data_IF_642951507891
#
_entry.id   IF_642951507891
#
_cell.length_a   1.000
_cell.length_b   1.000
_cell.length_c   1.000
_cell.angle_alpha   90.00
_cell.angle_beta   90.00
_cell.angle_gamma   90.00
#
_symmetry.space_group_name_H-M   'P 1'
#
loop_
_entity.id
_entity.type
_entity.pdbx_description
1 polymer ?
#
# COMPACT_ATOMS: atom_id res chain seq x y z
N UNK A 1 22.34 -43.41 38.45
CA UNK A 1 22.81 -42.56 37.65
C UNK A 1 21.74 -42.48 36.34
N UNK A 2 20.30 -42.09 35.98
CA UNK A 2 20.89 -40.65 35.74
C UNK A 2 20.59 -40.58 33.92
N UNK A 3 19.41 -39.90 33.85
CA UNK A 3 19.12 -39.63 32.26
C UNK A 3 19.25 -39.78 31.01
N UNK A 4 18.49 -39.77 29.74
CA UNK A 4 17.63 -39.09 29.50
C UNK A 4 17.24 -39.81 28.14
N UNK A 5 15.62 -39.97 28.45
CA UNK A 5 15.14 -40.32 27.24
C UNK A 5 14.50 -38.91 26.83
N UNK A 6 14.83 -38.51 25.03
CA UNK A 6 14.05 -37.60 24.30
C UNK A 6 13.02 -37.77 23.91
N UNK A 7 11.70 -37.65 24.31
CA UNK A 7 10.80 -37.82 23.52
C UNK A 7 10.32 -36.25 23.05
N UNK A 8 10.46 -36.36 21.49
CA UNK A 8 9.99 -35.45 20.51
C UNK A 8 8.78 -35.27 20.67
N UNK A 9 7.96 -34.68 21.72
CA UNK A 9 6.68 -33.89 21.35
C UNK A 9 6.18 -33.14 19.95
N UNK A 10 5.70 -33.89 18.67
CA UNK A 10 4.91 -32.97 17.73
C UNK A 10 4.13 -31.89 18.48
N UNK A 11 4.32 -30.71 17.94
CA UNK A 11 3.02 -29.69 17.98
C UNK A 11 1.79 -30.11 17.21
N UNK A 12 0.63 -30.29 18.04
CA UNK A 12 -0.87 -30.27 17.52
C UNK A 12 -1.00 -28.66 16.72
N UNK A 13 -1.16 -29.40 15.74
CA UNK A 13 -1.71 -28.13 14.40
C UNK A 13 -3.23 -27.55 14.77
N UNK A 14 -3.60 -26.32 16.12
CA UNK A 14 -4.85 -25.57 15.46
C UNK A 14 -5.14 -25.44 14.61
N UNK A 15 -6.05 -25.60 14.08
CA UNK A 15 -7.26 -25.23 13.18
C UNK A 15 -7.55 -23.85 13.02
N UNK A 16 -7.35 -22.74 12.35
CA UNK A 16 -7.67 -21.41 12.12
C UNK A 16 -9.08 -21.40 11.40
N UNK A 17 -10.12 -21.08 12.13
CA UNK A 17 -11.31 -20.81 11.31
C UNK A 17 -11.11 -19.21 11.03
N UNK A 18 -11.76 -19.18 9.41
CA UNK A 18 -11.40 -17.60 8.35
C UNK A 18 -12.79 -17.53 8.63
N UNK A 19 -13.68 -16.98 8.88
CA UNK A 19 -14.61 -16.19 8.49
C UNK A 19 -14.64 -15.20 7.54
N UNK A 20 -15.36 -14.92 6.22
CA UNK A 20 -15.26 -14.48 5.59
C UNK A 20 -16.22 -13.30 5.34
N UNK A 21 -15.98 -11.81 5.32
CA UNK A 21 -16.94 -11.18 5.78
C UNK A 21 -16.80 -10.44 3.84
N UNK A 22 -18.21 -10.53 3.50
CA UNK A 22 -18.23 -10.05 2.30
C UNK A 22 -18.37 -8.41 2.57
N UNK A 23 -18.15 -7.30 1.67
CA UNK A 23 -18.39 -6.36 1.25
C UNK A 23 -19.67 -5.51 0.65
N UNK A 24 -20.19 -5.26 0.85
CA UNK A 24 -21.54 -4.51 0.23
C UNK A 24 -21.08 -3.53 -0.32
N UNK A 25 -20.84 -2.95 -1.53
CA UNK A 25 -21.25 -2.01 -2.37
C UNK A 25 -21.68 -0.93 -2.48
N UNK A 26 -22.07 0.02 -1.89
CA UNK A 26 -23.17 1.35 -2.07
C UNK A 26 -22.97 1.77 -3.88
N UNK A 27 -23.68 1.87 -4.35
CA UNK A 27 -23.79 2.52 -5.53
C UNK A 27 -24.09 4.07 -5.06
N UNK A 28 -23.32 5.19 -5.74
CA UNK A 28 -23.62 6.46 -5.76
C UNK A 28 -24.12 6.77 -7.32
N UNK A 29 -25.01 7.20 -7.38
CA UNK A 29 -25.71 7.94 -8.58
C UNK A 29 -25.29 9.34 -8.60
N UNK A 30 -24.73 9.53 -9.90
CA UNK A 30 -24.09 10.95 -10.14
C UNK A 30 -25.64 11.54 -10.86
N UNK A 31 -26.24 12.48 -10.47
CA UNK A 31 -26.64 13.81 -11.30
C UNK A 31 -25.85 14.85 -12.12
N UNK A 32 -26.16 14.92 -13.71
CA UNK A 32 -25.71 15.77 -14.07
C UNK A 32 -26.02 16.57 -14.24
N UNK A 33 -25.13 17.86 -14.88
CA UNK A 33 -25.70 19.48 -14.52
C UNK A 33 -26.50 19.86 -15.78
N UNK A 34 -27.19 20.30 -15.73
CA UNK A 34 -28.30 21.22 -16.87
C UNK A 34 -27.30 22.61 -17.42
N UNK A 35 -27.61 22.51 -18.82
CA UNK A 35 -27.22 23.62 -19.32
C UNK A 35 -28.31 24.14 -20.02
N UNK A 36 -28.57 25.72 -19.52
CA UNK A 36 -29.23 27.06 -20.25
C UNK A 36 -28.44 27.92 -20.72
N UNK A 37 -28.11 28.47 -21.95
CA UNK A 37 -28.52 29.51 -22.20
C UNK A 37 -28.52 29.51 -23.49
N UNK A 38 -29.52 30.34 -24.56
CA UNK A 38 -29.50 30.80 -25.94
C UNK A 38 -28.86 31.07 -26.65
N UNK A 39 -29.66 31.75 -28.25
CA UNK A 39 -28.19 31.67 -29.07
C UNK A 39 -28.56 33.00 -29.18
N UNK A 40 -27.88 33.76 -29.49
CA UNK A 40 -27.55 35.15 -30.31
C UNK A 40 -26.80 35.43 -31.90
N UNK A 41 -27.99 35.16 -33.09
CA UNK A 41 -27.67 35.68 -34.12
C UNK A 41 -27.59 37.51 -33.70
N UNK A 42 -26.41 37.85 -34.98
CA UNK A 42 -26.58 39.10 -35.46
C UNK A 42 -25.63 39.00 -36.71
N UNK A 43 -25.83 39.81 -37.56
CA UNK A 43 -26.05 39.35 -39.44
C UNK A 43 -24.65 39.87 -39.81
N UNK A 44 -24.83 38.88 -41.49
CA UNK A 44 -24.07 39.84 -42.39
C UNK A 44 -23.93 41.19 -42.60
N UNK A 45 -22.46 41.10 -43.32
CA UNK A 45 -22.39 42.42 -44.37
C UNK A 45 -21.33 41.43 -45.61
N UNK A 46 -21.67 41.79 -46.95
CA UNK A 46 -20.59 41.07 -48.21
C UNK A 46 -19.67 42.15 -48.26
N UNK A 47 -18.75 41.72 -49.42
CA UNK A 47 -19.21 41.09 -50.69
C UNK A 47 -17.76 41.03 -51.31
N UNK A 48 -17.47 39.54 -52.01
CA UNK A 48 -16.33 40.20 -53.28
C UNK A 48 -15.74 40.50 -52.95
N UNK A 49 -14.19 40.05 -53.68
CA UNK A 49 -13.22 40.06 -54.69
C UNK A 49 -13.02 38.71 -55.53
N UNK A 50 -13.49 38.80 -56.54
CA UNK A 50 -12.17 38.47 -57.96
C UNK A 50 -12.05 36.89 -57.23
N UNK A 51 -12.06 36.24 -58.26
CA UNK A 51 -11.43 34.68 -58.94
C UNK A 51 -10.34 35.50 -59.79
N UNK A 52 -8.92 35.22 -59.38
CA UNK A 52 -7.92 35.42 -60.60
C UNK A 52 -6.87 33.92 -60.16
N UNK A 53 -6.48 33.45 -60.89
CA UNK A 53 -6.17 33.16 -62.35
C UNK A 53 -4.62 32.82 -61.85
N UNK A 54 -3.90 31.99 -62.14
CA UNK A 54 -2.95 30.83 -61.79
C UNK A 54 -1.63 31.55 -62.47
N UNK A 55 -1.20 31.99 -61.17
CA UNK A 55 0.21 32.06 -62.24
C UNK A 55 1.46 31.24 -61.47
N UNK A 56 1.70 30.49 -62.18
CA UNK A 56 2.68 29.17 -62.25
C UNK A 56 4.32 30.64 -61.84
N UNK A 57 4.21 30.56 -59.99
CA UNK A 57 5.65 31.49 -60.25
C UNK A 57 6.82 29.58 -59.96
N UNK A 58 7.40 30.31 -61.40
CA UNK A 58 8.10 29.22 -61.52
C UNK A 58 9.10 29.63 -59.80
N UNK A 59 9.23 28.82 -59.14
CA UNK A 59 10.43 28.96 -58.24
C UNK A 59 11.74 28.43 -59.30
N UNK A 60 12.34 29.78 -59.00
CA UNK A 60 13.71 29.71 -59.43
C UNK A 60 14.69 28.49 -58.28
N UNK A 61 15.32 28.16 -58.81
CA UNK A 61 16.01 26.97 -57.93
C UNK A 61 16.94 28.38 -56.57
N UNK A 62 16.51 28.02 -55.84
CA UNK A 62 17.24 28.50 -54.92
C UNK A 62 18.55 28.74 -54.98
N UNK A 63 20.11 29.33 -55.49
CA UNK A 63 20.88 29.21 -55.19
C UNK A 63 20.93 29.06 -53.92
N UNK A 64 21.44 27.80 -52.96
CA UNK A 64 21.93 27.69 -51.85
C UNK A 64 23.31 28.34 -51.98
N UNK A 65 23.69 28.99 -51.57
CA UNK A 65 24.99 29.81 -51.51
C UNK A 65 25.87 28.73 -50.29
N UNK A 66 26.88 28.46 -50.42
CA UNK A 66 27.47 27.22 -49.33
C UNK A 66 28.28 28.21 -48.56
N UNK A 67 27.40 28.03 -46.96
CA UNK A 67 27.90 28.87 -45.68
C UNK A 67 29.92 28.45 -45.70
N UNK A 68 30.00 29.95 -46.40
CA UNK A 68 31.41 29.99 -46.11
C UNK A 68 32.19 30.03 -44.63
N UNK A 69 33.11 29.43 -43.98
CA UNK A 69 33.63 29.42 -42.79
C UNK A 69 34.92 30.65 -43.01
N UNK A 70 34.36 32.06 -42.39
CA UNK A 70 35.46 32.74 -42.71
C UNK A 70 36.22 33.20 -41.61
N UNK A 71 36.59 32.23 -40.52
CA UNK A 71 37.07 32.01 -39.66
C UNK A 71 38.77 31.16 -39.25
N UNK A 72 39.23 31.56 -38.51
CA UNK A 72 40.78 30.71 -38.75
C UNK A 72 40.63 29.57 -37.66
N UNK A 73 39.53 30.01 -36.46
CA UNK A 73 38.78 29.22 -35.21
C UNK A 73 37.91 27.76 -35.22
N UNK A 74 37.70 27.83 -37.07
CA UNK A 74 36.87 26.79 -37.63
C UNK A 74 37.62 25.40 -37.26
N UNK A 75 38.94 25.51 -37.82
CA UNK A 75 40.08 24.61 -37.66
C UNK A 75 39.57 23.82 -35.57
N UNK A 76 39.72 24.99 -35.10
CA UNK A 76 40.10 24.35 -33.76
C UNK A 76 38.51 23.74 -32.85
N UNK A 77 37.36 23.91 -33.42
CA UNK A 77 35.73 23.44 -32.88
C UNK A 77 36.12 22.25 -33.91
N UNK A 78 36.65 21.86 -34.92
CA UNK A 78 36.54 21.11 -36.06
C UNK A 78 37.29 19.55 -35.04
N UNK A 79 38.26 20.17 -34.32
CA UNK A 79 39.14 19.32 -33.49
C UNK A 79 38.98 18.55 -32.46
N UNK A 80 37.59 18.95 -31.99
CA UNK A 80 36.75 18.64 -30.85
C UNK A 80 36.62 17.15 -31.19
N UNK A 81 36.72 16.63 -29.78
CA UNK A 81 36.61 14.83 -29.80
C UNK A 81 35.35 14.49 -30.46
N UNK A 82 34.26 15.55 -29.90
CA UNK A 82 32.74 14.97 -30.14
C UNK A 82 32.87 15.29 -31.81
N UNK A 83 33.45 15.56 -32.58
CA UNK A 83 33.42 15.70 -34.37
C UNK A 83 33.86 14.35 -34.66
N UNK A 84 34.80 14.10 -33.60
CA UNK A 84 35.57 12.70 -34.53
C UNK A 84 34.91 11.59 -34.04
N UNK A 85 34.13 11.71 -32.97
CA UNK A 85 33.14 10.42 -32.67
C UNK A 85 31.26 11.03 -33.94
N UNK A 86 31.48 11.87 -33.69
CA UNK A 86 29.72 11.82 -34.06
C UNK A 86 30.42 13.30 -35.49
N UNK A 87 30.86 12.87 -36.46
CA UNK A 87 31.12 13.58 -37.66
C UNK A 87 29.98 14.65 -38.15
N UNK A 88 29.55 15.87 -37.69
CA UNK A 88 28.74 16.33 -38.53
C UNK A 88 29.11 17.41 -39.59
N UNK A 89 27.79 17.37 -40.64
CA UNK A 89 27.60 18.57 -41.42
C UNK A 89 26.68 19.01 -41.75
N UNK A 90 26.16 20.00 -40.66
CA UNK A 90 25.19 21.40 -40.46
C UNK A 90 25.02 21.77 -41.70
N UNK A 91 23.78 22.11 -42.24
CA UNK A 91 23.73 22.79 -43.34
C UNK A 91 23.56 24.80 -43.26
N UNK A 92 22.81 24.77 -41.89
CA UNK A 92 22.83 26.27 -41.41
C UNK A 92 22.04 26.89 -42.09
N UNK A 93 21.27 26.89 -43.09
CA UNK A 93 20.04 27.18 -43.93
C UNK A 93 18.81 28.39 -43.29
N UNK A 94 18.73 28.07 -41.77
CA UNK A 94 17.67 29.04 -40.83
C UNK A 94 18.51 30.12 -40.61
N UNK A 95 20.26 30.03 -40.78
CA UNK A 95 20.64 31.08 -40.16
C UNK A 95 20.89 31.98 -41.22
N UNK A 96 21.09 31.44 -42.52
CA UNK A 96 21.10 32.03 -43.81
C UNK A 96 20.02 33.39 -43.92
N UNK A 97 18.57 32.64 -43.55
CA UNK A 97 17.38 33.45 -43.70
C UNK A 97 17.08 34.42 -42.63
N UNK A 98 17.66 34.21 -40.96
CA UNK A 98 17.26 34.78 -39.87
C UNK A 98 18.24 35.74 -39.88
N UNK A 99 20.04 35.61 -39.61
CA UNK A 99 20.56 36.58 -39.93
C UNK A 99 21.56 37.33 -40.64
N UNK A 100 21.60 38.33 -40.87
CA UNK A 100 23.11 39.25 -41.69
C UNK A 100 23.80 38.51 -41.79
N UNK A 101 24.73 38.11 -43.04
CA UNK A 101 25.90 37.55 -43.00
C UNK A 101 26.87 38.17 -42.56
N UNK A 102 27.07 38.93 -41.44
CA UNK A 102 28.18 39.32 -40.68
C UNK A 102 28.29 38.56 -39.14
N UNK A 103 26.77 37.91 -38.96
CA UNK A 103 26.07 37.10 -37.94
C UNK A 103 26.53 35.76 -38.19
N UNK A 104 26.09 35.45 -39.19
CA UNK A 104 25.56 34.10 -39.67
C UNK A 104 26.84 33.06 -39.49
N UNK A 105 28.25 33.71 -39.42
CA UNK A 105 29.44 33.16 -38.74
C UNK A 105 29.67 32.45 -37.25
N UNK A 106 29.39 33.41 -36.50
CA UNK A 106 29.34 33.71 -35.38
C UNK A 106 27.97 32.77 -34.60
N UNK A 107 26.98 32.47 -35.27
CA UNK A 107 26.04 31.81 -35.07
C UNK A 107 26.32 30.32 -35.33
N UNK A 108 26.63 30.29 -36.26
CA UNK A 108 27.04 28.73 -36.64
C UNK A 108 28.43 28.34 -35.77
N UNK A 109 28.90 28.98 -35.09
CA UNK A 109 30.19 28.60 -34.32
C UNK A 109 29.81 28.25 -33.02
N UNK A 110 28.80 29.17 -32.48
CA UNK A 110 27.98 28.95 -31.65
C UNK A 110 27.07 27.87 -31.53
N UNK A 111 26.39 27.24 -32.68
CA UNK A 111 25.73 26.34 -32.53
C UNK A 111 26.62 24.54 -32.58
N UNK A 112 27.92 24.89 -33.21
CA UNK A 112 28.79 23.56 -33.06
C UNK A 112 29.16 24.12 -31.98
N UNK A 113 29.58 24.43 -30.95
CA UNK A 113 29.69 24.50 -29.23
C UNK A 113 28.56 24.17 -28.54
N UNK A 114 27.39 24.54 -29.12
CA UNK A 114 26.30 23.58 -28.23
C UNK A 114 26.19 22.51 -28.93
N UNK A 115 26.63 21.77 -29.76
CA UNK A 115 26.52 20.23 -29.88
C UNK A 115 27.68 19.73 -28.83
N UNK A 116 28.54 19.98 -28.80
CA UNK A 116 29.88 19.86 -28.25
C UNK A 116 29.06 19.55 -26.68
N UNK A 117 28.70 20.85 -25.89
CA UNK A 117 28.12 20.70 -24.83
C UNK A 117 27.01 20.17 -24.08
N UNK A 118 25.70 19.58 -25.69
CA UNK A 118 25.03 19.07 -25.67
C UNK A 118 24.97 17.44 -25.01
N UNK A 119 26.03 17.18 -25.85
CA UNK A 119 26.62 15.72 -26.30
C UNK A 119 27.33 15.56 -24.42
N UNK A 120 28.11 16.45 -24.14
CA UNK A 120 28.82 16.46 -23.00
C UNK A 120 27.14 16.27 -21.51
N UNK A 121 26.54 17.23 -21.84
CA UNK A 121 25.32 17.18 -21.14
C UNK A 121 24.47 16.12 -20.70
N UNK A 122 24.28 15.45 -21.63
CA UNK A 122 23.62 13.98 -22.09
C UNK A 122 24.62 12.84 -21.55
N UNK A 123 26.07 12.80 -21.45
CA UNK A 123 26.84 11.65 -21.15
C UNK A 123 26.89 11.96 -19.58
N UNK A 124 26.42 13.11 -18.87
CA UNK A 124 26.56 13.50 -17.68
C UNK A 124 25.18 13.51 -16.57
N UNK A 125 24.25 13.07 -17.79
CA UNK A 125 22.71 13.79 -17.21
C UNK A 125 22.59 12.11 -16.04
N UNK A 126 21.91 12.42 -14.77
CA UNK A 126 21.33 11.71 -14.03
C UNK A 126 20.39 11.08 -14.09
N UNK A 127 19.60 9.99 -13.28
CA UNK A 127 18.50 9.27 -12.97
C UNK A 127 17.59 10.31 -11.98
N UNK A 128 18.51 11.38 -11.13
CA UNK A 128 18.07 12.44 -10.06
C UNK A 128 17.95 13.39 -10.59
N UNK A 129 18.32 13.97 -11.94
CA UNK A 129 18.29 15.16 -12.82
C UNK A 129 16.67 15.47 -12.67
N UNK A 130 16.40 16.79 -12.63
CA UNK A 130 14.89 17.45 -12.70
C UNK A 130 14.30 17.09 -14.29
N UNK A 131 12.94 17.42 -14.08
CA UNK A 131 12.19 17.11 -15.50
C UNK A 131 13.04 18.15 -16.62
N UNK A 132 12.95 19.57 -15.72
CA UNK A 132 13.50 20.54 -16.72
C UNK A 132 14.83 20.39 -17.32
N UNK A 133 16.13 19.43 -16.93
CA UNK A 133 16.80 19.35 -17.21
C UNK A 133 16.22 18.80 -19.03
N UNK A 134 15.75 17.84 -18.73
CA UNK A 134 15.47 16.92 -20.26
C UNK A 134 14.55 17.54 -20.92
N UNK A 135 14.04 18.59 -20.53
CA UNK A 135 13.35 19.51 -21.64
C UNK A 135 14.14 20.30 -22.08
N UNK A 136 15.22 20.96 -21.61
CA UNK A 136 16.77 21.88 -21.95
C UNK A 136 16.94 21.06 -23.47
N UNK A 137 17.33 19.58 -22.76
CA UNK A 137 18.03 19.06 -23.85
C UNK A 137 17.46 18.96 -25.01
N UNK A 138 15.96 18.07 -24.82
CA UNK A 138 15.14 18.27 -26.31
C UNK A 138 14.99 19.71 -27.12
N UNK A 139 15.08 20.69 -26.22
CA UNK A 139 15.23 21.96 -26.90
C UNK A 139 16.15 22.29 -27.70
N UNK A 140 17.38 22.24 -27.03
CA UNK A 140 18.60 22.11 -27.73
C UNK A 140 19.07 21.57 -28.83
N UNK A 141 18.44 20.00 -28.63
CA UNK A 141 18.50 18.94 -29.52
C UNK A 141 17.70 19.14 -30.73
N UNK A 142 16.40 19.83 -30.58
CA UNK A 142 15.20 20.64 -32.02
C UNK A 142 16.44 21.91 -32.27
N UNK A 143 16.91 22.62 -31.64
CA UNK A 143 17.37 23.55 -32.50
C UNK A 143 18.91 23.12 -33.51
N UNK A 144 19.30 22.03 -32.96
CA UNK A 144 20.46 21.57 -33.63
C UNK A 144 19.81 21.21 -34.59
N UNK A 145 18.96 20.39 -34.64
CA UNK A 145 18.14 19.60 -36.16
C UNK A 145 17.88 20.58 -37.02
N UNK A 146 17.13 21.71 -36.46
CA UNK A 146 16.84 22.50 -37.75
C UNK A 146 17.61 23.06 -37.82
N UNK A 147 18.80 23.17 -37.81
CA UNK A 147 20.51 23.80 -38.17
C UNK A 147 20.95 22.58 -39.39
N UNK A 148 20.45 21.32 -39.20
CA UNK A 148 21.07 20.44 -39.72
C UNK A 148 21.70 19.43 -39.59
N UNK A 149 22.02 19.55 -37.97
CA UNK A 149 22.80 18.26 -37.00
C UNK A 149 22.23 17.30 -37.56
N UNK A 150 22.84 16.58 -37.60
CA UNK A 150 22.67 14.58 -37.37
C UNK A 150 22.81 14.28 -36.01
N UNK A 151 21.14 14.39 -35.63
CA UNK A 151 21.37 13.90 -34.27
C UNK A 151 20.22 13.07 -33.77
N UNK A 152 19.77 11.86 -34.92
CA UNK A 152 19.12 10.88 -34.42
C UNK A 152 19.31 9.83 -33.60
N UNK A 153 20.86 9.75 -33.31
CA UNK A 153 20.97 8.83 -32.47
C UNK A 153 20.44 9.40 -31.14
N UNK A 154 20.25 10.75 -30.39
CA UNK A 154 20.36 11.71 -29.75
C UNK A 154 19.12 11.70 -29.09
N UNK A 155 17.89 11.88 -30.16
CA UNK A 155 16.28 11.65 -30.14
C UNK A 155 16.55 10.47 -29.54
N UNK A 156 16.62 9.59 -30.06
CA UNK A 156 16.31 7.78 -29.47
C UNK A 156 16.74 7.78 -28.21
N UNK A 157 18.49 7.86 -27.80
CA UNK A 157 18.73 7.73 -26.49
C UNK A 157 17.74 9.01 -25.49
N UNK A 158 18.02 10.15 -25.81
CA UNK A 158 17.36 11.12 -24.91
C UNK A 158 15.47 10.70 -24.61
N UNK A 159 14.65 10.05 -25.74
CA UNK A 159 13.40 9.01 -25.08
C UNK A 159 13.79 8.29 -24.52
N UNK A 160 15.07 7.27 -24.75
CA UNK A 160 15.15 5.85 -23.80
C UNK A 160 15.59 6.33 -22.15
N UNK A 161 16.10 8.15 -22.43
CA UNK A 161 16.42 8.29 -20.74
C UNK A 161 15.23 8.72 -19.97
N UNK A 162 14.28 9.15 -20.60
CA UNK A 162 13.02 10.41 -19.97
C UNK A 162 12.35 8.64 -20.24
N UNK A 163 12.50 8.02 -20.66
CA UNK A 163 11.15 6.29 -20.37
C UNK A 163 11.89 5.60 -18.83
N UNK A 164 12.95 5.90 -19.29
CA UNK A 164 13.90 4.79 -17.97
C UNK A 164 13.45 5.67 -16.66
N UNK A 165 14.01 7.13 -16.68
CA UNK A 165 13.34 8.12 -15.97
C UNK A 165 12.01 7.96 -15.25
N UNK A 166 11.15 7.71 -16.03
CA UNK A 166 10.04 8.03 -15.83
C UNK A 166 9.33 6.56 -15.08
N UNK A 167 9.79 5.47 -15.43
CA UNK A 167 9.49 4.05 -14.86
C UNK A 167 10.07 3.99 -13.37
N UNK A 168 11.20 4.58 -13.32
CA UNK A 168 12.22 4.58 -12.14
C UNK A 168 11.25 5.57 -11.14
N UNK A 169 10.60 6.42 -11.37
CA UNK A 169 10.00 7.76 -10.56
C UNK A 169 8.41 7.11 -10.27
N UNK A 170 8.28 6.26 -11.22
CA UNK A 170 6.97 5.11 -10.55
C UNK A 170 7.40 4.29 -9.61
N UNK A 171 8.38 3.24 -10.05
CA UNK A 171 8.69 2.88 -9.27
C UNK A 171 9.00 3.02 -7.18
N UNK A 172 9.69 4.65 -7.36
CA UNK A 172 10.07 5.11 -6.31
C UNK A 172 8.83 5.26 -5.40
N UNK A 173 7.52 5.89 -5.97
CA UNK A 173 6.46 5.75 -6.01
C UNK A 173 5.56 4.70 -4.54
N UNK A 174 6.23 3.45 -5.90
CA UNK A 174 5.41 2.02 -5.39
C UNK A 174 6.12 2.08 -4.11
N UNK A 175 7.40 1.46 -4.16
CA UNK A 175 8.11 1.18 -2.99
C UNK A 175 8.07 2.14 -2.17
N UNK A 176 7.57 3.32 -1.86
CA UNK A 176 7.53 4.24 -0.92
C UNK A 176 5.83 3.88 0.19
N UNK A 177 4.83 2.86 -1.05
CA UNK A 177 3.72 3.01 -0.57
C UNK A 177 3.91 1.40 0.01
N UNK A 178 4.21 0.64 -0.10
CA UNK A 178 4.91 -1.00 -0.05
C UNK A 178 5.33 -0.42 1.36
N UNK A 179 6.36 0.43 1.55
CA UNK A 179 6.87 0.63 3.18
C UNK A 179 5.58 0.97 4.18
N UNK A 180 5.29 1.98 3.06
CA UNK A 180 4.11 2.57 4.42
C UNK A 180 2.91 1.47 4.75
N UNK A 181 2.63 0.36 3.91
CA UNK A 181 1.80 -0.64 3.93
C UNK A 181 2.36 -1.64 4.99
N UNK A 182 3.74 -1.77 4.89
CA UNK A 182 4.22 -2.59 5.74
C UNK A 182 4.32 -2.22 7.46
N UNK A 183 4.91 -0.69 7.66
CA UNK A 183 4.72 -0.80 8.61
C UNK A 183 3.81 -0.51 9.53
N UNK A 184 1.97 -0.27 9.02
CA UNK A 184 1.39 -0.02 9.15
C UNK A 184 0.68 -2.41 9.45
N UNK A 185 1.03 -3.01 9.00
CA UNK A 185 0.73 -4.04 9.01
C UNK A 185 1.78 -4.64 10.50
N UNK A 186 2.93 -4.00 10.44
CA UNK A 186 3.76 -4.43 11.59
C UNK A 186 2.95 -3.85 12.96
N UNK A 187 2.56 -2.57 12.90
CA UNK A 187 1.62 -2.04 14.36
C UNK A 187 0.82 -2.91 14.59
N UNK A 188 0.18 -3.15 13.38
CA UNK A 188 -1.45 -3.89 13.94
C UNK A 188 -0.90 -5.19 14.57
N UNK A 189 0.04 -6.46 13.93
CA UNK A 189 0.89 -7.51 14.52
C UNK A 189 1.02 -6.98 16.12
N UNK A 190 1.61 -6.19 16.12
CA UNK A 190 2.45 -5.50 17.31
C UNK A 190 0.89 -5.55 18.69
N UNK A 191 -0.46 -5.02 17.81
CA UNK A 191 -1.51 -4.44 18.40
C UNK A 191 -2.22 -6.03 19.01
N UNK A 192 -2.07 -6.56 18.09
CA UNK A 192 -2.54 -8.12 18.10
C UNK A 192 -1.39 -8.91 19.25
N UNK A 193 -0.67 -8.97 19.28
CA UNK A 193 0.21 -10.10 20.16
C UNK A 193 -0.10 -8.90 21.56
N UNK A 194 -0.22 -8.02 21.47
CA UNK A 194 -0.13 -7.32 23.03
C UNK A 194 -1.53 -7.99 23.52
N UNK A 195 -2.89 -7.79 23.16
CA UNK A 195 -4.14 -8.16 23.22
C UNK A 195 -4.06 -9.89 23.72
N UNK A 196 -3.65 -10.72 22.94
CA UNK A 196 -3.03 -12.22 23.03
C UNK A 196 -2.35 -12.59 24.55
N UNK A 197 -1.73 -11.56 25.27
CA UNK A 197 -1.25 -11.52 26.06
C UNK A 197 -2.25 -11.15 27.16
N UNK A 198 -2.93 -10.09 26.88
CA UNK A 198 -3.91 -9.57 27.70
C UNK A 198 -4.69 -10.82 28.02
N UNK A 199 -5.38 -11.39 26.85
CA UNK A 199 -6.07 -12.80 26.91
C UNK A 199 -5.44 -13.92 28.12
N UNK A 200 -4.46 -14.31 27.45
CA UNK A 200 -3.25 -14.96 28.12
C UNK A 200 -3.62 -15.26 29.61
N UNK A 201 -3.38 -13.87 30.23
CA UNK A 201 -3.14 -13.13 31.44
C UNK A 201 -4.98 -13.63 32.19
N UNK A 202 -6.11 -13.12 31.27
CA UNK A 202 -7.30 -13.42 32.00
C UNK A 202 -7.81 -14.70 31.81
N UNK A 203 -7.39 -15.30 30.77
CA UNK A 203 -7.03 -16.94 31.01
C UNK A 203 -6.43 -17.84 32.31
N UNK A 204 -5.67 -17.67 32.60
CA UNK A 204 -4.76 -17.65 33.85
C UNK A 204 -5.13 -17.19 35.22
N UNK A 205 -5.76 -16.03 35.18
CA UNK A 205 -6.82 -15.72 36.26
C UNK A 205 -7.96 -16.38 36.68
N UNK A 206 -8.84 -17.08 35.50
CA UNK A 206 -9.66 -17.97 35.30
C UNK A 206 -9.70 -19.10 35.69
N UNK A 207 -8.91 -19.70 35.48
CA UNK A 207 -8.65 -21.05 35.49
C UNK A 207 -8.02 -21.05 37.36
N UNK A 208 -7.25 -20.21 37.73
CA UNK A 208 -6.99 -20.12 39.34
C UNK A 208 -8.36 -19.74 39.87
N UNK A 209 -9.19 -19.49 39.59
CA UNK A 209 -10.52 -19.23 40.37
C UNK A 209 -11.36 -20.35 40.46
N UNK A 210 -11.50 -20.77 38.79
CA UNK A 210 -11.69 -22.42 38.74
C UNK A 210 -11.13 -23.46 39.62
N UNK A 211 -9.94 -23.00 40.02
CA UNK A 211 -9.01 -24.35 40.82
C UNK A 211 -9.88 -24.26 42.31
N UNK A 212 -9.94 -23.10 42.81
CA UNK A 212 -10.44 -22.42 44.17
C UNK A 212 -11.88 -23.12 44.56
N UNK A 213 -12.75 -23.03 43.08
CA UNK A 213 -14.01 -22.96 43.57
C UNK A 213 -13.86 -24.74 43.66
N UNK A 214 -13.28 -25.55 42.82
CA UNK A 214 -13.26 -27.39 42.95
C UNK A 214 -13.03 -27.34 43.88
N UNK A 215 -11.75 -26.56 44.75
CA UNK A 215 -11.48 -27.49 46.23
C UNK A 215 -12.59 -27.05 46.94
N UNK A 216 -13.14 -25.48 47.02
CA UNK A 216 -14.13 -25.37 47.63
C UNK A 216 -15.64 -26.58 47.80
N UNK A 217 -15.98 -27.22 46.77
CA UNK A 217 -16.70 -27.70 46.33
C UNK A 217 -16.57 -29.51 47.03
N UNK A 218 -15.35 -29.85 46.62
CA UNK A 218 -14.73 -30.94 47.34
C UNK A 218 -14.79 -30.78 48.86
N UNK A 219 -14.76 -29.47 49.78
CA UNK A 219 -15.31 -29.73 51.10
C UNK A 219 -16.32 -30.07 51.54
N UNK A 220 -17.15 -28.99 50.23
CA UNK A 220 -18.69 -28.91 50.55
C UNK A 220 -19.35 -30.46 50.95
N UNK A 221 -18.36 -31.06 49.79
CA UNK A 221 -18.78 -32.58 49.49
C UNK A 221 -18.61 -33.86 50.75
N UNK A 222 -17.51 -33.77 50.82
CA UNK A 222 -17.25 -34.23 52.21
C UNK A 222 -17.74 -34.18 53.72
N UNK A 223 -18.31 -32.56 54.09
CA UNK A 223 -19.17 -31.96 54.44
C UNK A 223 -20.29 -32.96 54.92
N UNK A 224 -21.04 -32.97 53.55
CA UNK A 224 -22.13 -33.82 53.26
C UNK A 224 -21.75 -34.81 53.70
N UNK A 225 -20.95 -35.69 53.17
CA UNK A 225 -21.05 -36.73 53.63
C UNK A 225 -21.16 -37.18 55.05
N UNK A 226 -20.07 -36.42 55.82
CA UNK A 226 -20.24 -36.58 57.47
C UNK A 226 -21.51 -36.29 58.06
N UNK A 227 -22.24 -35.35 57.09
CA UNK A 227 -23.79 -35.02 58.10
C UNK A 227 -24.43 -36.52 57.18
N UNK A 228 -24.52 -36.41 56.28
CA UNK A 228 -25.25 -37.81 56.04
C UNK A 228 -24.89 -39.41 56.88
N UNK A 229 -23.86 -39.36 57.27
CA UNK A 229 -23.57 -40.66 57.79
C UNK A 229 -24.11 -40.26 59.55
N UNK A 230 -23.94 -38.83 60.24
CA UNK A 230 -24.23 -38.35 61.53
C UNK A 230 -25.92 -38.52 61.65
N UNK A 231 -26.58 -37.92 60.52
CA UNK A 231 -28.00 -38.42 60.73
C UNK A 231 -28.68 -39.68 59.99
N UNK A 232 -28.09 -40.86 59.85
CA UNK A 232 -27.99 -42.15 59.18
C UNK A 232 -27.71 -42.59 61.20
N UNK A 233 -26.82 -42.14 61.75
CA UNK A 233 -26.63 -42.54 63.18
C UNK A 233 -28.14 -42.02 63.87
N UNK A 234 -28.34 -40.86 64.39
CA UNK A 234 -29.50 -40.13 64.21
C UNK A 234 -30.72 -40.47 64.67
N UNK A 235 -31.55 -41.65 63.72
CA UNK A 235 -32.33 -41.78 63.07
C UNK A 235 -32.74 -43.48 63.48
N UNK A 236 -31.30 -44.15 64.28
CA UNK A 236 -31.30 -45.39 64.68
C UNK A 236 -31.81 -45.13 66.55
N UNK A 237 -31.01 -43.94 66.43
CA UNK A 237 -31.42 -43.51 68.06
C UNK A 237 -32.70 -43.33 68.16
N UNK A 238 -33.53 -42.53 66.95
CA UNK A 238 -34.78 -42.07 67.51
C UNK A 238 -35.68 -43.30 67.10
N UNK A 239 -35.04 -44.52 66.20
CA UNK A 239 -36.20 -45.81 66.54
C UNK A 239 -36.44 -46.63 67.74
N UNK A 240 -35.40 -46.56 68.08
CA UNK A 240 -35.10 -47.21 69.19
C UNK A 240 -35.88 -46.44 70.49
N UNK A 241 -35.86 -45.16 70.75
CA UNK A 241 -36.38 -44.36 71.70
C UNK A 241 -37.62 -44.61 71.19
N UNK A 242 -38.38 -44.24 69.87
CA UNK A 242 -39.84 -44.49 69.76
C UNK A 242 -40.13 -46.40 70.10
N UNK A 243 -39.41 -47.18 69.88
CA UNK A 243 -39.98 -49.08 70.52
C UNK A 243 -39.72 -48.85 71.70
N UNK A 244 -39.00 -48.13 72.80
CA UNK A 244 -39.09 -47.96 73.85
C UNK A 244 -39.95 -47.20 74.33
N UNK A 245 -40.57 -46.18 73.86
CA UNK A 245 -41.42 -45.63 74.23
C UNK A 245 -43.19 -46.32 74.00
N UNK A 246 -43.04 -47.28 72.79
CA UNK A 246 -44.48 -47.84 72.83
C UNK A 246 -44.22 -48.81 73.70
N UNK A 247 -42.96 -49.70 73.99
CA UNK A 247 -42.99 -50.58 75.24
C UNK A 247 -43.75 -50.06 76.67
N UNK A 248 -43.05 -48.93 77.01
CA UNK A 248 -43.77 -48.24 78.13
C UNK A 248 -45.32 -47.75 78.16
N UNK A 249 -45.75 -47.27 77.44
CA UNK A 249 -47.00 -46.96 77.07
C UNK A 249 -47.93 -48.09 76.94
N UNK A 250 -47.39 -49.18 76.47
CA UNK A 250 -47.95 -50.75 76.47
C UNK A 250 -48.14 -51.15 78.28
N UNK A 251 -47.06 -50.80 78.72
CA UNK A 251 -46.77 -51.35 79.73
C UNK A 251 -47.39 -50.64 81.11
N UNK A 252 -48.39 -48.87 80.70
CA UNK A 252 -48.99 -48.51 81.26
C UNK A 252 -49.90 -48.47 81.32
N UNK A 253 -50.54 -48.87 80.28
CA UNK A 253 -51.94 -49.27 79.59
C UNK A 253 -52.58 -50.77 80.61
N UNK A 254 -51.31 -51.75 80.42
CA UNK A 254 -51.68 -52.88 81.12
C UNK A 254 -51.85 -52.68 82.56
N UNK A 255 -51.24 -52.05 82.90
CA UNK A 255 -51.18 -51.89 84.81
C UNK A 255 -52.56 -51.28 84.81
N UNK A 256 -52.98 -49.91 84.02
CA UNK A 256 -54.08 -49.29 84.22
C UNK A 256 -55.42 -50.48 84.05
N UNK A 257 -55.44 -51.01 83.13
CA UNK A 257 -56.22 -52.59 82.83
C UNK A 257 -56.59 -53.19 83.97
N UNK A 258 -55.50 -53.89 84.73
CA UNK A 258 -55.38 -54.66 85.98
C UNK A 258 -56.26 -53.83 87.02
N UNK A 259 -55.84 -52.78 87.32
CA UNK A 259 -56.78 -51.17 88.07
C UNK A 259 -57.69 -51.70 88.11
N UNK A 260 -58.40 -51.11 87.14
CA UNK A 260 -59.49 -51.54 86.97
C UNK A 260 -60.52 -52.88 87.15
N UNK A 261 -59.95 -53.77 86.65
CA UNK A 261 -60.67 -55.41 86.79
C UNK A 261 -60.86 -55.87 88.38
N UNK A 262 -59.51 -54.93 89.44
CA UNK A 262 -59.81 -55.18 90.70
C UNK A 262 -60.41 -54.37 91.43
N UNK A 263 -61.07 -53.67 90.87
CA UNK A 263 -62.31 -52.36 91.42
C UNK A 263 -63.76 -52.85 91.00
N UNK A 264 -63.87 -54.07 90.14
CA UNK A 264 -65.36 -54.93 89.65
C UNK A 264 -65.37 -56.20 90.24
N UNK A 265 -64.59 -56.77 90.76
CA UNK A 265 -64.74 -57.67 91.86
C UNK A 265 -65.05 -57.35 93.07
#
# INVERSE_FOLDING_TARGET
MVQNQLERKKPLLRKVYTSKKRLSKKKEDFEGPHSLHGPLELPSTGQNIGVNEIAESQREPSLVVPFVKNSCLWSAVEEMNVFKEFPQQPHFLPLQQEYPRTLQGGMAFGLMVAFDLFVRSISKSSIADNEGSFEEEKSTLSALKINGFDVQCFERLLDELIKVKFEYSKHLEEKSAVQRQKQQTMNSLSQNDSLLCEIDNDIAELEKKLGLLRQKGQLIEKEKEHDEEKLSRLNVVESNIEQALDVHTLQFNGILAEVKQKRLT
#
